data_IF_169640053030
#
_entry.id   IF_169640053030
#
_cell.length_a   1.000
_cell.length_b   1.000
_cell.length_c   1.000
_cell.angle_alpha   90.00
_cell.angle_beta   90.00
_cell.angle_gamma   90.00
#
_symmetry.space_group_name_H-M   'P 1'
#
loop_
_entity.id
_entity.type
_entity.pdbx_description
1 polymer ?
#
# COMPACT_ATOMS: atom_id res chain seq x y z
N UNK A 1 -11.56 -16.36 -17.46
CA UNK A 1 -10.27 -16.17 -16.11
C UNK A 1 -9.22 -17.34 -16.89
N UNK A 2 -7.89 -17.02 -16.28
CA UNK A 2 -6.82 -17.79 -16.20
C UNK A 2 -7.14 -19.02 -15.89
N UNK A 3 -7.62 -19.82 -16.13
CA UNK A 3 -7.99 -21.85 -15.98
C UNK A 3 -6.26 -22.14 -15.31
N UNK A 4 -5.24 -22.11 -16.60
CA UNK A 4 -3.84 -22.48 -16.29
C UNK A 4 -3.52 -22.15 -15.38
N UNK A 5 -3.43 -20.64 -15.01
CA UNK A 5 -2.26 -19.78 -14.21
C UNK A 5 -2.70 -20.02 -12.76
N UNK A 6 -4.35 -20.37 -12.38
CA UNK A 6 -4.80 -21.03 -11.40
C UNK A 6 -4.73 -22.68 -10.99
N UNK A 7 -4.46 -22.99 -12.18
CA UNK A 7 -4.05 -24.74 -12.03
C UNK A 7 -2.59 -25.22 -11.52
N UNK A 8 -1.60 -24.29 -12.30
CA UNK A 8 -0.26 -24.65 -11.80
C UNK A 8 0.31 -23.38 -10.03
N UNK A 9 -0.39 -23.02 -9.97
CA UNK A 9 -0.85 -22.46 -8.53
C UNK A 9 -1.67 -23.36 -7.69
N UNK A 10 -2.34 -24.11 -7.70
CA UNK A 10 -3.17 -25.36 -7.07
C UNK A 10 -3.48 -24.57 -5.79
N UNK A 11 -3.77 -25.26 -4.68
CA UNK A 11 -4.33 -25.04 -3.65
C UNK A 11 -4.15 -24.14 -3.02
N UNK A 12 -2.21 -23.35 -3.32
CA UNK A 12 -2.72 -22.07 -2.68
C UNK A 12 -3.10 -20.79 -3.43
N UNK A 13 -3.89 -21.19 -4.12
CA UNK A 13 -4.31 -19.91 -4.82
C UNK A 13 -5.62 -18.77 -4.25
N UNK A 14 -6.33 -19.63 -3.29
CA UNK A 14 -7.32 -18.96 -2.75
C UNK A 14 -6.90 -17.81 -1.52
N UNK A 15 -5.69 -18.82 -0.88
CA UNK A 15 -4.99 -17.68 0.25
C UNK A 15 -4.02 -16.50 -0.50
N UNK A 16 -3.51 -16.77 -1.59
CA UNK A 16 -2.85 -16.01 -2.49
C UNK A 16 -4.10 -15.02 -2.59
N UNK A 17 -4.81 -15.03 -3.74
CA UNK A 17 -6.45 -14.06 -3.75
C UNK A 17 -6.67 -13.37 -2.31
N UNK A 18 -6.70 -13.95 -1.21
CA UNK A 18 -6.85 -13.62 0.38
C UNK A 18 -6.14 -12.47 0.41
N UNK A 19 -4.88 -12.49 0.17
CA UNK A 19 -3.92 -11.36 0.89
C UNK A 19 -4.20 -10.83 -0.52
N UNK A 20 -4.20 -10.74 -1.68
CA UNK A 20 -3.93 -10.06 -2.65
C UNK A 20 -5.06 -9.06 -2.03
N UNK A 21 -6.43 -9.45 -1.90
CA UNK A 21 -7.30 -8.95 -1.56
C UNK A 21 -6.92 -7.81 -0.03
N UNK A 22 -6.35 -8.23 0.94
CA UNK A 22 -5.82 -7.35 2.19
C UNK A 22 -4.98 -6.37 1.32
N UNK A 23 -4.01 -7.06 0.97
CA UNK A 23 -3.22 -5.38 0.31
C UNK A 23 -4.33 -4.55 -0.64
N UNK A 24 -5.12 -4.22 -1.47
CA UNK A 24 -6.37 -3.98 -2.00
C UNK A 24 -6.75 -2.99 -1.06
N UNK A 25 -7.36 -3.41 0.01
CA UNK A 25 -7.81 -3.02 1.39
C UNK A 25 -6.66 -2.07 1.90
N UNK A 26 -5.92 -1.95 1.99
CA UNK A 26 -4.80 -1.19 2.66
C UNK A 26 -4.50 0.03 1.58
N UNK A 27 -4.12 -0.45 0.24
CA UNK A 27 -3.78 0.54 -1.20
C UNK A 27 -4.44 1.66 -0.69
N UNK A 28 -6.07 1.10 -1.22
CA UNK A 28 -7.17 2.32 -0.99
C UNK A 28 -7.04 3.05 0.18
N UNK A 29 -7.09 2.50 1.07
CA UNK A 29 -7.01 3.74 2.51
C UNK A 29 -5.98 4.60 2.36
N UNK A 30 -4.91 4.01 1.75
CA UNK A 30 -3.07 4.54 1.59
C UNK A 30 -3.25 5.81 0.73
N UNK A 31 -3.69 5.04 -0.39
CA UNK A 31 -4.13 6.23 -1.46
C UNK A 31 -4.65 7.32 -1.49
N UNK A 32 -5.78 6.78 -1.01
CA UNK A 32 -6.45 7.94 -0.38
C UNK A 32 -6.10 8.65 1.11
N UNK A 33 -5.77 8.66 1.59
CA UNK A 33 -5.05 8.94 2.81
C UNK A 33 -3.67 9.74 2.36
N UNK A 34 -3.05 9.78 1.62
CA UNK A 34 -2.10 10.74 1.20
C UNK A 34 -2.57 11.32 -0.47
N UNK A 35 -3.49 11.01 -0.39
CA UNK A 35 -4.27 12.44 -1.51
C UNK A 35 -4.88 13.28 -0.07
N UNK A 36 -5.64 12.61 0.77
CA UNK A 36 -5.99 13.69 1.84
C UNK A 36 -4.91 14.77 2.43
N UNK A 37 -3.73 13.90 3.07
CA UNK A 37 -2.79 14.57 3.48
C UNK A 37 -1.89 15.80 2.35
N UNK A 38 -1.79 15.74 1.32
CA UNK A 38 -1.34 16.51 0.34
C UNK A 38 -2.27 17.75 0.08
N UNK A 39 -3.55 17.66 0.93
CA UNK A 39 -4.51 18.97 0.52
C UNK A 39 -4.69 19.64 1.92
N UNK A 40 -4.11 18.20 2.98
CA UNK A 40 -4.73 19.10 4.84
C UNK A 40 -3.66 19.32 5.35
N UNK A 41 -2.02 19.43 4.64
CA UNK A 41 -1.32 19.93 5.09
C UNK A 41 -0.66 21.65 5.27
N UNK A 42 -0.70 22.20 6.27
CA UNK A 42 -0.60 23.64 6.81
C UNK A 42 1.10 23.71 7.09
N UNK A 43 1.37 25.44 6.83
CA UNK A 43 2.30 25.72 7.39
C UNK A 43 3.52 25.97 6.51
N UNK A 44 4.40 26.66 7.00
CA UNK A 44 5.55 26.60 6.24
C UNK A 44 6.88 25.20 5.45
N UNK A 45 6.34 24.26 6.12
CA UNK A 45 7.17 22.72 5.49
C UNK A 45 5.83 22.58 4.66
N UNK A 46 4.69 22.65 4.65
CA UNK A 46 3.79 21.65 4.10
C UNK A 46 3.82 21.61 2.64
N UNK A 47 3.97 22.15 1.97
CA UNK A 47 4.44 22.32 0.33
C UNK A 47 5.56 21.10 -0.13
N UNK A 48 6.07 20.69 0.32
CA UNK A 48 7.22 19.57 -0.07
C UNK A 48 6.61 18.63 0.27
N UNK A 49 6.24 18.39 1.56
CA UNK A 49 5.92 16.99 1.89
C UNK A 49 4.23 16.61 1.20
N UNK A 50 3.29 17.99 1.12
CA UNK A 50 2.70 17.88 0.24
C UNK A 50 3.00 17.19 -1.20
N UNK A 51 3.57 17.87 -1.98
CA UNK A 51 4.21 17.40 -3.13
C UNK A 51 4.16 15.87 -2.91
N UNK A 52 5.03 15.55 -2.04
CA UNK A 52 5.59 13.97 -1.67
C UNK A 52 4.04 12.92 -1.73
N UNK A 53 3.43 13.71 -0.54
CA UNK A 53 2.08 12.66 -0.64
C UNK A 53 1.13 12.68 -1.66
N UNK A 54 1.38 13.80 -2.48
CA UNK A 54 0.38 13.98 -3.82
C UNK A 54 1.18 12.45 -4.91
N UNK A 55 2.81 12.85 -5.05
CA UNK A 55 3.45 11.58 -6.11
C UNK A 55 2.72 10.11 -5.25
N UNK A 56 2.85 9.80 -3.88
CA UNK A 56 2.70 8.57 -3.02
C UNK A 56 1.33 7.87 -3.60
N UNK A 57 0.77 9.00 -3.34
CA UNK A 57 -1.08 8.88 -3.69
C UNK A 57 -1.30 7.88 -4.84
N UNK A 58 -0.64 8.43 -5.98
CA UNK A 58 -0.44 7.80 -7.02
C UNK A 58 0.34 6.65 -6.89
N UNK A 59 1.35 6.46 -6.67
CA UNK A 59 2.15 5.43 -6.63
C UNK A 59 0.89 4.36 -6.23
N UNK A 60 0.49 4.35 -4.93
CA UNK A 60 -0.46 3.51 -4.38
C UNK A 60 -1.87 2.61 -5.23
N UNK A 61 -2.43 4.03 -6.09
CA UNK A 61 -3.28 3.62 -7.07
C UNK A 61 -2.93 2.84 -8.08
N UNK A 62 -1.47 2.76 -8.43
CA UNK A 62 -1.19 1.95 -8.94
C UNK A 62 -1.06 0.43 -8.45
N UNK A 63 -0.67 0.24 -7.64
CA UNK A 63 -0.47 -1.11 -6.65
C UNK A 63 -1.90 -1.33 -6.63
N UNK A 64 -3.03 -0.89 -5.86
CA UNK A 64 -4.68 -1.23 -6.53
C UNK A 64 -4.95 -1.57 -7.48
N UNK A 65 -4.52 -1.00 -8.69
CA UNK A 65 -4.48 -1.46 -9.68
C UNK A 65 -4.29 -2.75 -10.47
N UNK A 66 -2.85 -2.58 -10.13
CA UNK A 66 -2.43 -3.91 -10.70
C UNK A 66 -2.29 -5.48 -9.24
N UNK A 67 -2.97 -4.87 -8.31
CA UNK A 67 -3.56 -6.21 -7.26
C UNK A 67 -5.10 -6.57 -8.09
N UNK A 68 -5.64 -5.21 -8.32
CA UNK A 68 -7.03 -5.98 -8.52
C UNK A 68 -7.37 -6.94 -10.22
N UNK A 69 -6.60 -6.45 -10.98
CA UNK A 69 -5.89 -7.29 -12.07
C UNK A 69 -5.10 -8.13 -11.71
N UNK A 70 -4.65 -8.83 -11.02
CA UNK A 70 -4.26 -9.97 -10.61
C UNK A 70 -5.43 -10.75 -10.07
N UNK A 71 -6.23 -10.40 -8.84
CA UNK A 71 -6.86 -11.18 -8.37
C UNK A 71 -8.00 -11.88 -9.37
N UNK A 72 -8.12 -10.84 -10.63
CA UNK A 72 -9.21 -10.97 -11.69
C UNK A 72 -8.27 -12.27 -12.44
N UNK A 73 -7.13 -11.97 -12.72
CA UNK A 73 -6.38 -13.06 -13.32
C UNK A 73 -6.91 -14.50 -12.59
N UNK A 74 -6.34 -14.56 -11.30
CA UNK A 74 -6.58 -15.91 -10.88
C UNK A 74 -7.64 -16.17 -10.26
N UNK A 75 -8.93 -15.62 -10.85
CA UNK A 75 -10.39 -16.37 -10.87
C UNK A 75 -11.08 -15.57 -9.84
N UNK A 76 -10.53 -14.85 -8.80
CA UNK A 76 -11.00 -14.13 -8.03
C UNK A 76 -11.82 -12.87 -7.90
N UNK A 77 -12.48 -12.64 -7.31
CA UNK A 77 -13.29 -10.70 -7.02
C UNK A 77 -12.59 -10.38 -5.99
N UNK A 78 -11.81 -9.29 -7.01
CA UNK A 78 -11.41 -8.12 -5.95
C UNK A 78 -12.33 -7.50 -5.29
N UNK A 79 -11.77 -6.86 -3.99
CA UNK A 79 -12.29 -6.23 -3.08
C UNK A 79 -13.90 -5.13 -3.59
N UNK A 80 -15.33 -5.46 -3.53
CA UNK A 80 -16.01 -5.08 -4.25
C UNK A 80 -17.06 -3.89 -3.94
N UNK A 81 -16.17 -3.60 -2.43
CA UNK A 81 -17.00 -2.34 -1.87
C UNK A 81 -16.05 -1.11 -1.30
N UNK A 82 -15.56 0.05 -1.58
CA UNK A 82 -14.96 0.67 -0.52
C UNK A 82 -15.09 0.18 0.88
N UNK A 83 -16.35 -0.34 1.46
CA UNK A 83 -16.69 -0.10 2.77
C UNK A 83 -15.99 -1.41 2.88
N UNK A 84 -15.78 -2.87 2.57
CA UNK A 84 -15.05 -3.75 2.99
C UNK A 84 -13.26 -3.32 3.07
N UNK A 85 -12.76 -2.07 3.40
CA UNK A 85 -11.19 -1.90 3.20
C UNK A 85 -11.03 -2.12 4.61
N UNK A 86 -12.03 -1.47 5.83
CA UNK A 86 -11.72 -1.21 7.28
C UNK A 86 -11.73 -2.70 7.56
N UNK A 87 -12.29 -3.57 6.97
CA UNK A 87 -12.86 -5.37 7.76
C UNK A 87 -11.21 -5.67 6.90
N UNK A 88 -10.72 -5.37 5.63
CA UNK A 88 -10.11 -6.36 5.37
C UNK A 88 -9.06 -5.74 5.24
N UNK A 89 -8.39 -4.67 5.38
CA UNK A 89 -6.60 -3.86 5.39
C UNK A 89 -6.27 -4.66 6.52
N UNK A 90 -4.98 -4.82 6.35
CA UNK A 90 -3.81 -5.64 7.27
C UNK A 90 -3.20 -4.31 8.09
N UNK A 91 -3.64 -3.28 7.87
CA UNK A 91 -4.05 -2.34 8.59
C UNK A 91 -4.73 -1.27 8.90
N UNK A 92 -5.37 -0.66 10.22
CA UNK A 92 -6.13 0.10 10.64
C UNK A 92 -6.18 1.65 10.04
N UNK A 93 -7.02 2.21 9.20
CA UNK A 93 -7.10 3.00 8.86
C UNK A 93 -6.36 4.59 10.00
N UNK A 94 -5.51 5.27 9.72
CA UNK A 94 -5.06 6.53 10.33
C UNK A 94 -5.59 8.04 9.77
N UNK A 95 -6.28 8.26 10.43
CA UNK A 95 -6.58 9.64 10.08
C UNK A 95 -5.75 10.91 10.02
N UNK A 96 -5.72 12.15 9.69
CA UNK A 96 -4.69 13.26 9.87
C UNK A 96 -4.40 13.90 10.73
N UNK A 97 -3.65 13.87 11.55
CA UNK A 97 -3.65 15.07 12.93
C UNK A 97 -4.44 16.18 12.95
N UNK A 98 -4.86 16.20 14.28
CA UNK A 98 -6.13 17.52 14.36
C UNK A 98 -5.61 18.39 13.65
N UNK A 99 -4.45 19.15 14.11
CA UNK A 99 -3.84 20.33 13.82
C UNK A 99 -3.20 19.96 12.53
N UNK A 100 -3.32 20.33 11.34
CA UNK A 100 -3.05 20.43 9.95
C UNK A 100 -1.88 21.15 9.62
N UNK A 101 -1.03 21.93 11.04
CA UNK A 101 0.44 22.48 11.10
C UNK A 101 1.35 20.98 11.50
N UNK A 102 0.63 20.30 11.92
CA UNK A 102 1.19 19.07 12.48
C UNK A 102 1.95 18.33 11.43
N UNK A 103 2.80 18.37 10.25
CA UNK A 103 3.07 18.06 9.69
C UNK A 103 4.54 16.79 9.65
N UNK A 104 5.11 17.26 10.88
CA UNK A 104 5.73 15.99 11.17
C UNK A 104 5.22 15.28 11.71
N UNK A 105 4.32 15.24 12.38
CA UNK A 105 3.51 14.14 12.68
C UNK A 105 2.83 13.39 11.73
N UNK A 106 2.02 13.92 10.41
CA UNK A 106 1.80 13.62 9.23
C UNK A 106 2.92 12.46 8.41
N UNK A 107 4.04 12.65 8.73
CA UNK A 107 5.24 12.20 8.32
C UNK A 107 5.43 11.30 8.68
N UNK A 108 5.40 10.86 10.14
CA UNK A 108 5.91 10.01 10.67
C UNK A 108 5.41 9.01 11.09
N UNK A 109 3.63 9.16 11.07
CA UNK A 109 2.62 8.90 11.33
C UNK A 109 2.56 7.38 9.48
N UNK A 110 2.73 8.77 8.72
CA UNK A 110 2.97 7.41 7.26
C UNK A 110 4.08 7.09 7.50
N UNK A 111 5.59 6.94 7.59
CA UNK A 111 6.48 5.92 7.83
C UNK A 111 6.24 4.72 8.68
N UNK A 112 4.68 5.01 9.74
CA UNK A 112 4.41 3.46 10.58
C UNK A 112 3.69 2.70 9.29
N UNK A 113 3.34 3.55 8.57
CA UNK A 113 2.33 2.57 7.64
C UNK A 113 3.01 1.92 6.36
N UNK A 114 4.22 2.41 5.64
CA UNK A 114 5.07 1.96 4.95
C UNK A 114 5.46 0.70 5.24
N UNK A 115 5.98 1.19 6.71
CA UNK A 115 6.62 0.24 7.60
C UNK A 115 5.67 -1.36 7.60
N UNK A 116 4.54 -0.83 7.82
CA UNK A 116 3.63 -1.91 7.43
C UNK A 116 3.21 -2.70 6.06
N UNK A 117 3.33 -2.07 4.82
CA UNK A 117 3.13 -2.56 3.71
C UNK A 117 4.45 -3.08 3.46
N UNK A 118 5.80 -2.56 3.94
CA UNK A 118 6.92 -3.36 3.41
C UNK A 118 6.83 -4.85 4.23
N UNK A 119 6.45 -5.27 5.35
CA UNK A 119 5.93 -6.04 5.84
C UNK A 119 5.11 -7.02 5.54
N UNK A 120 3.69 -6.54 4.84
CA UNK A 120 3.05 -7.39 4.12
C UNK A 120 3.41 -7.67 2.45
N UNK A 121 3.97 -6.89 1.81
CA UNK A 121 4.73 -7.19 0.84
C UNK A 121 6.00 -7.97 0.39
N UNK A 122 6.35 -8.34 1.72
CA UNK A 122 7.64 -9.75 2.08
C UNK A 122 6.78 -10.81 2.29
N UNK A 123 5.97 -10.12 3.14
CA UNK A 123 5.38 -12.32 3.63
C UNK A 123 4.14 -12.50 2.07
N UNK A 124 3.59 -11.41 1.33
CA UNK A 124 3.48 -11.90 0.18
C UNK A 124 3.95 -12.58 -0.97
N UNK A 125 5.11 -12.28 -0.74
CA UNK A 125 6.52 -12.30 -1.73
C UNK A 125 6.83 -14.08 -1.04
N UNK A 126 7.05 -13.71 -0.07
CA UNK A 126 7.59 -15.58 0.50
C UNK A 126 6.19 -16.74 0.60
N UNK A 127 4.97 -16.01 0.33
CA UNK A 127 4.01 -17.29 0.18
C UNK A 127 3.84 -17.59 -1.52
N UNK A 128 3.89 -16.68 -2.49
CA UNK A 128 3.85 -16.73 -3.50
C UNK A 128 5.16 -16.93 -4.18
N UNK A 129 6.57 -17.12 -3.93
CA UNK A 129 7.77 -17.17 -4.48
C UNK A 129 7.64 -18.68 -5.18
N UNK A 130 7.34 -19.98 -4.60
CA UNK A 130 7.55 -21.00 -5.16
C UNK A 130 6.56 -21.92 -6.14
N UNK A 131 5.24 -20.87 -5.97
CA UNK A 131 4.24 -21.63 -6.57
C UNK A 131 3.39 -20.80 -7.64
N UNK A 132 3.85 -19.26 -7.40
CA UNK A 132 3.26 -18.37 -8.17
C UNK A 132 4.50 -17.21 -8.57
N UNK A 133 5.08 -17.02 -9.55
CA UNK A 133 6.20 -16.15 -9.77
C UNK A 133 5.31 -15.28 -10.42
N UNK A 134 4.46 -14.70 -10.71
CA UNK A 134 3.85 -13.16 -11.08
C UNK A 134 3.45 -12.96 -10.54
N UNK A 135 2.80 -13.06 -8.85
CA UNK A 135 2.32 -12.76 -7.28
C UNK A 135 3.82 -12.62 -6.96
N UNK A 136 4.81 -13.09 -6.94
CA UNK A 136 5.81 -12.74 -6.51
C UNK A 136 6.39 -11.57 -7.01
N UNK A 137 6.53 -11.36 -8.51
CA UNK A 137 6.75 -10.24 -9.18
C UNK A 137 6.30 -9.63 -8.39
N UNK A 138 5.08 -9.41 -8.54
CA UNK A 138 4.52 -8.27 -8.22
C UNK A 138 4.65 -7.22 -6.69
N UNK A 139 4.50 -8.58 -5.87
CA UNK A 139 5.13 -8.70 -4.73
C UNK A 139 6.55 -7.69 -4.42
N UNK A 140 7.22 -8.69 -5.05
CA UNK A 140 8.72 -7.49 -4.90
C UNK A 140 8.95 -6.34 -5.68
N UNK A 141 8.28 -5.85 -6.52
CA UNK A 141 8.13 -4.63 -7.20
C UNK A 141 7.62 -3.78 -6.23
N UNK A 142 5.96 -4.07 -5.74
CA UNK A 142 5.82 -3.11 -4.69
C UNK A 142 6.30 -2.97 -3.36
N UNK A 143 6.91 -4.12 -2.58
CA UNK A 143 7.88 -4.05 -1.78
C UNK A 143 9.28 -2.84 -2.03
N UNK A 144 9.62 -3.35 -3.30
CA UNK A 144 10.92 -1.71 -3.55
C UNK A 144 10.34 -0.64 -3.45
N UNK A 145 8.85 -0.28 -3.88
CA UNK A 145 8.70 1.01 -4.25
C UNK A 145 8.06 1.85 -2.63
N UNK A 146 7.66 0.32 -1.25
CA UNK A 146 7.07 0.83 -0.25
C UNK A 146 8.93 1.17 0.34
N UNK A 147 10.07 0.65 0.35
CA UNK A 147 11.38 0.95 0.33
C UNK A 147 11.94 2.15 0.38
N UNK A 148 11.64 2.47 -1.00
CA UNK A 148 11.91 3.74 -1.40
C UNK A 148 11.28 4.87 -0.75
N UNK A 149 9.98 4.70 -0.97
CA UNK A 149 8.95 5.57 -0.27
C UNK A 149 9.34 5.85 1.79
N UNK A 150 9.61 4.78 2.16
CA UNK A 150 10.42 4.57 3.71
C UNK A 150 11.55 5.49 4.42
N UNK A 151 12.43 5.53 3.17
CA UNK A 151 13.53 6.03 2.90
C UNK A 151 13.30 7.66 2.10
N UNK A 152 12.67 8.01 1.82
CA UNK A 152 12.23 9.35 1.51
C UNK A 152 11.64 10.05 2.93
N UNK A 153 11.07 9.11 3.04
CA UNK A 153 10.00 9.74 4.35
C UNK A 153 11.21 9.60 5.89
N UNK A 154 11.97 8.70 5.56
CA UNK A 154 13.32 8.61 6.54
C UNK A 154 14.05 9.68 6.88
N UNK A 155 14.17 10.46 5.52
CA UNK A 155 15.20 11.69 4.90
C UNK A 155 14.47 12.80 5.60
N UNK A 156 13.45 12.79 5.37
CA UNK A 156 12.13 14.07 6.05
C UNK A 156 12.52 14.12 7.29
N UNK A 157 12.23 12.94 7.94
CA UNK A 157 12.23 13.09 9.67
C UNK A 157 13.59 13.63 9.92
N UNK A 158 14.70 12.76 9.43
CA UNK A 158 16.31 13.47 9.73
C UNK A 158 16.21 14.81 9.98
N UNK A 159 15.75 15.79 9.24
CA UNK A 159 15.71 16.66 8.83
C UNK A 159 15.12 17.68 9.59
N UNK A 160 14.09 17.50 10.71
CA UNK A 160 13.21 18.23 11.80
C UNK A 160 14.34 17.60 12.99
N UNK A 161 14.88 18.61 13.64
CA UNK A 161 15.57 18.66 14.85
C UNK A 161 14.67 19.34 16.00
N UNK A 162 14.87 18.49 17.07
CA UNK A 162 13.78 18.86 18.31
C UNK A 162 13.86 19.98 19.17
#
# INVERSE_FOLDING_TARGET
MGTVGREIIGPEADKIIDLLNQGIAAEVNDAYRYLLLSRYAAGIYSRPVAELFERTSQHEWGHVALLMDRVTQLGGDPMLAPAEAGERSYVAYQPPPKDPADVRGMVRDSLAGERAAIRFYRNLYDVAREVDPVTAQIARDALADEIDDEDELERLLAGWHE
#
